data_IF_380236726329
#
_entry.id   IF_380236726329
#
_cell.length_a   1.000
_cell.length_b   1.000
_cell.length_c   1.000
_cell.angle_alpha   90.00
_cell.angle_beta   90.00
_cell.angle_gamma   90.00
#
_symmetry.space_group_name_H-M   'P 1'
#
loop_
_entity.id
_entity.type
_entity.pdbx_description
1 polymer ?
#
# COMPACT_ATOMS: atom_id res chain seq x y z
N UNK A 1 -10.54 2.99 -10.64
CA UNK A 1 -10.91 1.73 -9.65
C UNK A 1 -9.36 1.23 -9.49
N UNK A 2 -9.01 0.81 -7.91
CA UNK A 2 -7.60 1.01 -7.11
C UNK A 2 -8.34 -0.39 -6.62
N UNK A 3 -7.46 -1.41 -6.59
CA UNK A 3 -7.52 -2.77 -5.76
C UNK A 3 -5.78 -2.87 -4.84
N UNK A 4 -5.93 -3.11 -3.76
CA UNK A 4 -4.69 -4.10 -2.75
C UNK A 4 -4.69 -5.21 -2.46
N UNK A 5 -4.39 -6.10 -3.04
CA UNK A 5 -4.39 -7.49 -2.53
C UNK A 5 -2.98 -8.12 -1.75
N UNK A 6 -3.09 -8.53 -0.65
CA UNK A 6 -2.11 -9.07 0.27
C UNK A 6 -1.92 -10.52 0.05
N UNK A 7 -1.32 -11.35 -0.09
CA UNK A 7 -1.13 -12.85 -0.56
C UNK A 7 0.04 -13.38 0.99
N UNK A 8 -0.29 -13.88 1.88
CA UNK A 8 0.55 -14.40 2.85
C UNK A 8 0.58 -16.75 2.74
N UNK A 9 1.74 -16.48 2.55
CA UNK A 9 2.58 -17.85 2.52
C UNK A 9 3.32 -18.04 3.82
N UNK A 10 2.14 -19.48 4.34
CA UNK A 10 3.11 -20.20 5.31
C UNK A 10 4.26 -21.32 4.39
N UNK A 11 3.67 -21.79 3.06
CA UNK A 11 4.91 -22.77 2.41
C UNK A 11 5.22 -21.77 1.35
N UNK A 12 5.30 -22.27 0.32
CA UNK A 12 5.99 -21.56 -0.76
C UNK A 12 6.78 -20.35 -1.06
N UNK A 13 7.18 -19.83 0.39
CA UNK A 13 7.69 -18.47 -0.02
C UNK A 13 8.58 -18.06 -0.63
N UNK A 14 9.73 -19.10 -1.22
CA UNK A 14 10.82 -18.97 -1.96
C UNK A 14 9.69 -18.44 -3.70
N UNK A 15 9.06 -19.27 -3.84
CA UNK A 15 8.10 -19.62 -5.33
C UNK A 15 7.26 -17.83 -5.24
N UNK A 16 6.85 -17.59 -4.25
CA UNK A 16 6.37 -16.18 -4.05
C UNK A 16 7.25 -15.61 -4.56
N UNK A 17 8.28 -15.10 -3.71
CA UNK A 17 9.57 -14.24 -3.63
C UNK A 17 10.03 -14.23 -5.24
N UNK A 18 9.68 -15.36 -6.22
CA UNK A 18 10.35 -15.76 -7.41
C UNK A 18 9.06 -14.45 -8.40
N UNK A 19 7.80 -14.70 -7.69
CA UNK A 19 6.29 -13.73 -8.36
C UNK A 19 6.92 -12.38 -8.85
N UNK A 20 7.75 -11.51 -7.56
CA UNK A 20 7.71 -10.02 -7.33
C UNK A 20 8.77 -10.14 -8.77
N UNK A 21 8.71 -10.64 -9.91
CA UNK A 21 9.67 -10.40 -11.47
C UNK A 21 8.86 -10.78 -11.95
N UNK A 22 8.21 -12.33 -12.59
CA UNK A 22 8.08 -13.17 -12.95
C UNK A 22 6.33 -12.62 -12.95
N UNK A 23 5.66 -12.41 -12.62
CA UNK A 23 4.35 -11.55 -12.36
C UNK A 23 4.02 -10.39 -13.49
N UNK A 24 5.31 -9.97 -13.55
CA UNK A 24 5.36 -8.46 -14.56
C UNK A 24 5.15 -8.84 -15.83
N UNK A 25 5.30 -10.08 -16.23
CA UNK A 25 4.83 -9.76 -17.93
C UNK A 25 3.29 -10.80 -17.82
N UNK A 26 2.85 -11.13 -17.02
CA UNK A 26 1.32 -11.81 -17.00
C UNK A 26 0.63 -10.31 -16.52
N UNK A 27 1.21 -9.35 -15.65
CA UNK A 27 -0.06 -7.88 -15.33
C UNK A 27 0.12 -7.10 -16.07
N UNK A 28 1.50 -6.54 -17.15
CA UNK A 28 1.61 -5.32 -18.18
C UNK A 28 1.22 -5.96 -18.92
N UNK A 29 0.40 -7.35 -19.73
CA UNK A 29 -0.41 -7.62 -20.86
C UNK A 29 -2.26 -7.88 -20.09
N UNK A 30 -2.59 -7.82 -19.02
CA UNK A 30 -3.83 -7.54 -18.67
C UNK A 30 -4.97 -6.37 -18.95
N UNK A 31 -5.48 -6.85 -19.51
CA UNK A 31 -6.22 -5.50 -20.08
C UNK A 31 -7.23 -5.04 -18.87
N UNK A 32 -7.52 -3.87 -19.22
CA UNK A 32 -7.98 -2.81 -18.22
C UNK A 32 -7.13 -1.99 -17.12
N UNK A 33 -5.68 -2.83 -17.15
CA UNK A 33 -5.19 -2.45 -15.83
C UNK A 33 -4.19 -1.16 -16.21
N UNK A 34 -4.10 -0.21 -16.04
CA UNK A 34 -3.49 1.05 -16.57
C UNK A 34 -2.12 1.11 -15.61
N UNK A 35 -2.13 0.47 -14.35
CA UNK A 35 -0.76 0.45 -13.64
C UNK A 35 -0.81 -0.83 -12.48
N UNK A 36 0.56 -0.85 -12.20
CA UNK A 36 0.07 -2.14 -11.26
C UNK A 36 1.93 -2.04 -10.62
N UNK A 37 1.73 -2.20 -9.27
CA UNK A 37 3.20 -2.77 -8.42
C UNK A 37 2.83 -3.99 -7.81
N UNK A 38 4.12 -4.82 -7.67
CA UNK A 38 4.40 -5.79 -6.92
C UNK A 38 5.20 -5.62 -5.95
N UNK A 39 4.41 -5.66 -4.91
CA UNK A 39 5.33 -4.84 -3.44
C UNK A 39 5.64 -6.10 -2.20
N UNK A 40 7.15 -6.33 -2.09
CA UNK A 40 7.05 -6.25 -0.55
C UNK A 40 6.75 -6.42 0.71
N UNK A 41 6.37 -7.17 1.74
CA UNK A 41 6.08 -6.46 2.88
C UNK A 41 7.13 -6.17 3.98
N UNK A 42 6.94 -5.34 4.81
CA UNK A 42 7.82 -5.10 6.33
C UNK A 42 7.42 -6.24 7.12
N UNK A 43 8.32 -6.72 8.38
CA UNK A 43 7.92 -7.53 9.43
C UNK A 43 6.84 -7.17 10.40
N UNK A 44 6.15 -7.93 11.01
CA UNK A 44 5.42 -7.34 11.72
C UNK A 44 3.87 -6.23 11.34
N UNK A 45 3.63 -5.50 12.26
CA UNK A 45 2.32 -4.99 11.54
C UNK A 45 2.73 -3.78 10.84
N UNK A 46 3.84 -3.15 11.32
CA UNK A 46 4.12 -1.42 10.70
C UNK A 46 4.95 -1.93 9.84
N UNK A 47 5.81 -0.67 9.84
CA UNK A 47 7.00 -0.38 9.05
C UNK A 47 8.15 -1.17 9.38
N UNK A 48 9.20 -1.64 9.13
CA UNK A 48 10.07 -2.72 9.12
C UNK A 48 11.24 -2.51 8.77
N UNK A 49 12.19 -2.88 9.07
CA UNK A 49 13.88 -2.43 8.38
C UNK A 49 13.93 -3.94 8.04
N UNK A 50 13.23 -4.93 8.68
CA UNK A 50 12.97 -6.35 8.12
C UNK A 50 11.82 -6.59 7.06
N UNK A 51 12.46 -7.01 6.16
CA UNK A 51 11.62 -7.62 5.08
C UNK A 51 10.63 -8.91 6.02
N UNK A 52 9.50 -9.21 5.01
CA UNK A 52 8.33 -10.25 5.73
C UNK A 52 9.02 -10.95 4.24
N UNK A 53 9.36 -11.79 3.79
CA UNK A 53 9.14 -12.87 3.06
C UNK A 53 8.28 -14.14 3.28
N UNK A 54 7.09 -14.11 3.96
CA UNK A 54 5.78 -14.68 3.85
C UNK A 54 4.82 -14.05 3.12
N UNK A 55 5.17 -12.58 3.38
CA UNK A 55 3.57 -11.81 2.47
C UNK A 55 4.01 -10.32 1.56
N UNK A 56 2.92 -11.01 0.62
CA UNK A 56 3.30 -9.81 -0.37
C UNK A 56 1.89 -9.23 -0.67
N UNK A 57 1.96 -8.09 -1.94
CA UNK A 57 0.93 -7.12 -2.26
C UNK A 57 0.78 -6.88 -3.69
N UNK A 58 0.07 -6.90 -4.19
CA UNK A 58 -0.32 -6.43 -5.64
C UNK A 58 -1.17 -5.60 -5.15
N UNK A 59 -0.75 -4.09 -6.16
CA UNK A 59 -1.47 -2.93 -6.12
C UNK A 59 -1.51 -2.74 -7.27
N UNK A 60 -3.16 -2.93 -7.98
CA UNK A 60 -3.71 -2.99 -9.51
C UNK A 60 -4.46 -1.32 -9.71
N UNK A 61 -4.11 -0.45 -10.57
CA UNK A 61 -5.29 0.64 -11.27
C UNK A 61 -5.79 0.09 -11.99
N UNK A 62 -7.12 0.29 -12.46
CA UNK A 62 -7.93 -0.28 -13.08
C UNK A 62 -8.99 0.83 -14.20
N UNK A 63 -9.07 0.84 -15.18
CA UNK A 63 -9.73 1.39 -15.63
C UNK A 63 -11.60 1.32 -15.36
N UNK A 64 -12.05 0.32 -15.06
CA UNK A 64 -13.37 0.28 -14.39
C UNK A 64 -13.47 -0.76 -13.29
N UNK A 65 -14.61 -0.96 -12.71
CA UNK A 65 -14.45 -2.31 -11.62
C UNK A 65 -14.96 -3.65 -12.45
N UNK A 66 -15.71 -3.88 -13.12
CA UNK A 66 -15.75 -5.12 -13.96
C UNK A 66 -13.79 -5.65 -14.17
N UNK A 67 -13.44 -5.08 -14.80
CA UNK A 67 -11.65 -5.41 -14.93
C UNK A 67 -11.13 -5.80 -13.85
N UNK A 68 -11.34 -4.77 -12.56
CA UNK A 68 -10.54 -5.34 -11.10
C UNK A 68 -11.18 -6.28 -10.82
N UNK A 69 -12.23 -6.92 -10.83
CA UNK A 69 -13.13 -8.22 -10.30
C UNK A 69 -13.24 -9.75 -11.32
N UNK A 70 -13.25 -9.45 -12.75
CA UNK A 70 -12.70 -9.89 -13.44
C UNK A 70 -11.64 -10.50 -13.53
N UNK A 71 -9.91 -9.72 -13.12
CA UNK A 71 -9.07 -10.00 -12.88
C UNK A 71 -8.94 -10.86 -11.69
N UNK A 72 -9.69 -10.57 -10.19
CA UNK A 72 -9.33 -10.83 -8.88
C UNK A 72 -10.18 -12.45 -8.86
N UNK A 73 -11.53 -12.79 -9.57
CA UNK A 73 -11.50 -13.97 -9.38
C UNK A 73 -12.09 -14.60 -10.70
N UNK A 74 -11.27 -14.30 -11.90
CA UNK A 74 -11.58 -15.51 -12.91
C UNK A 74 -9.95 -15.38 -13.41
N UNK A 75 -8.91 -14.79 -13.42
CA UNK A 75 -7.11 -14.35 -14.01
C UNK A 75 -7.04 -15.71 -13.47
N UNK A 76 -6.22 -16.27 -14.83
CA UNK A 76 -5.03 -17.14 -14.57
C UNK A 76 -4.17 -16.89 -13.17
N UNK A 77 -3.55 -15.67 -13.48
CA UNK A 77 -3.14 -15.04 -12.58
C UNK A 77 -3.20 -15.25 -11.28
N UNK A 78 -4.71 -14.74 -10.90
CA UNK A 78 -4.82 -14.72 -9.48
C UNK A 78 -5.02 -15.79 -8.80
N UNK A 79 -5.78 -17.16 -9.90
CA UNK A 79 -5.94 -17.99 -9.26
C UNK A 79 -4.72 -18.80 -8.82
N UNK A 80 -3.19 -18.36 -10.02
CA UNK A 80 -2.04 -19.79 -9.37
C UNK A 80 -1.69 -19.18 -8.28
N UNK A 81 -1.22 -17.38 -7.91
CA UNK A 81 -1.20 -17.34 -6.66
C UNK A 81 -2.06 -17.54 -5.39
N UNK A 82 -3.18 -17.79 -5.71
CA UNK A 82 -4.25 -18.02 -4.51
C UNK A 82 -3.92 -19.69 -3.95
N UNK A 83 -3.31 -20.07 -4.96
CA UNK A 83 -3.78 -21.92 -4.86
C UNK A 83 -1.92 -22.16 -4.15
N UNK A 84 -1.01 -21.00 -3.98
CA UNK A 84 0.01 -21.53 -3.08
C UNK A 84 0.50 -20.30 -2.33
N UNK A 85 -0.97 -20.11 -1.89
CA UNK A 85 -1.06 -18.48 -0.96
C UNK A 85 -1.77 -19.45 -0.10
N UNK A 86 -1.44 -18.91 1.68
CA UNK A 86 -2.40 -19.41 2.96
C UNK A 86 -3.64 -18.29 2.66
N UNK A 87 -3.34 -17.20 2.54
CA UNK A 87 -4.56 -16.39 2.53
C UNK A 87 -4.71 -15.31 1.75
N UNK A 88 -5.72 -14.43 1.44
CA UNK A 88 -5.50 -13.12 -0.10
C UNK A 88 -6.79 -12.41 1.12
N UNK A 89 -6.13 -11.07 1.09
CA UNK A 89 -6.84 -9.98 2.09
C UNK A 89 -6.91 -9.00 0.47
N UNK A 90 -7.87 -8.52 0.25
CA UNK A 90 -8.48 -7.92 -1.01
C UNK A 90 -8.98 -6.40 -0.58
N UNK A 91 -8.87 -5.27 -0.82
CA UNK A 91 -9.13 -4.13 -0.69
C UNK A 91 -9.75 -3.67 -2.20
N UNK A 92 -11.03 -3.36 -2.36
CA UNK A 92 -11.32 -2.36 -3.30
C UNK A 92 -11.60 -0.81 -2.85
N UNK A 93 -11.01 -0.28 -3.66
CA UNK A 93 -10.31 1.53 -3.31
C UNK A 93 -10.74 2.62 -4.05
N UNK A 94 -11.36 3.40 -4.24
CA UNK A 94 -11.76 4.69 -4.97
C UNK A 94 -11.39 5.82 -4.36
N UNK A 95 -10.10 5.93 -5.45
CA UNK A 95 -9.70 7.43 -4.96
C UNK A 95 -10.18 8.52 -4.93
N UNK A 96 -10.50 9.66 -3.61
CA UNK A 96 -10.98 10.82 -3.42
C UNK A 96 -9.69 11.90 -3.27
N UNK A 97 -8.98 11.60 -2.93
CA UNK A 97 -7.78 12.47 -3.27
C UNK A 97 -6.08 12.11 -3.10
N UNK A 98 -5.66 12.72 -4.13
CA UNK A 98 -4.12 12.06 -4.02
C UNK A 98 -2.73 13.19 -4.58
N UNK A 99 -2.14 13.13 -4.18
CA UNK A 99 -1.01 13.90 -4.78
C UNK A 99 0.25 13.77 -5.09
N UNK A 100 1.28 14.08 -5.50
CA UNK A 100 2.89 13.94 -5.59
C UNK A 100 2.81 12.88 -7.03
N UNK A 101 3.68 11.78 -7.17
CA UNK A 101 3.96 10.75 -7.99
C UNK A 101 4.83 9.51 -7.22
N UNK A 102 4.25 8.63 -8.35
CA UNK A 102 5.16 7.20 -8.20
C UNK A 102 5.44 6.88 -9.52
N UNK A 103 7.05 6.77 -9.60
CA UNK A 103 8.07 6.35 -10.95
C UNK A 103 7.29 7.38 -11.62
N UNK A 104 7.36 8.68 -11.69
CA UNK A 104 7.13 9.89 -12.56
C UNK A 104 5.55 10.12 -12.80
N UNK A 105 4.68 9.41 -12.69
CA UNK A 105 2.66 9.60 -12.50
C UNK A 105 2.16 9.62 -11.37
N UNK A 106 1.12 9.90 -11.39
CA UNK A 106 0.26 10.24 -10.28
C UNK A 106 -0.94 8.92 -10.62
N UNK A 107 -0.82 7.59 -10.35
CA UNK A 107 -1.84 6.46 -10.82
C UNK A 107 -3.39 6.40 -10.32
N UNK A 108 -3.54 7.60 -9.26
CA UNK A 108 -4.49 8.28 -8.73
C UNK A 108 -5.12 9.03 -8.90
N UNK A 109 -4.78 9.83 -9.99
CA UNK A 109 -5.26 11.38 -10.31
C UNK A 109 -6.56 11.34 -10.73
N UNK A 110 -7.41 10.26 -11.14
CA UNK A 110 -8.58 10.45 -11.33
C UNK A 110 -9.42 10.24 -9.75
N UNK A 111 -9.60 11.39 -9.64
CA UNK A 111 -10.45 11.31 -8.09
C UNK A 111 -12.00 11.36 -8.20
N UNK A 112 -12.35 11.09 -7.25
CA UNK A 112 -13.89 11.50 -7.33
C UNK A 112 -14.46 12.13 -6.15
N UNK A 113 -15.13 13.47 -7.01
CA UNK A 113 -15.39 14.47 -5.51
C UNK A 113 -16.35 14.10 -4.47
N UNK A 114 -17.17 12.90 -4.57
CA UNK A 114 -17.96 12.63 -3.66
C UNK A 114 -17.85 11.01 -3.35
N UNK A 115 -17.54 11.00 -1.72
CA UNK A 115 -17.66 9.71 -1.28
C UNK A 115 -18.20 9.79 -0.26
N UNK A 116 -19.10 8.35 0.51
CA UNK A 116 -19.92 7.53 1.33
C UNK A 116 -18.94 8.97 2.66
N UNK A 117 -19.65 9.56 3.15
CA UNK A 117 -18.29 9.68 4.60
C UNK A 117 -18.54 9.13 5.56
N UNK A 118 -19.65 8.16 5.91
CA UNK A 118 -19.05 6.90 6.61
C UNK A 118 -18.46 5.76 6.38
N UNK A 119 -17.97 5.59 5.01
CA UNK A 119 -17.26 4.64 4.78
C UNK A 119 -15.99 4.54 5.57
N UNK A 120 -14.94 3.41 5.54
CA UNK A 120 -13.39 3.30 6.11
C UNK A 120 -12.91 4.32 5.09
N UNK A 121 -11.71 4.64 5.56
CA UNK A 121 -10.78 5.35 4.45
C UNK A 121 -9.30 4.55 4.27
N UNK A 122 -8.96 4.28 3.45
CA UNK A 122 -7.64 3.75 3.20
C UNK A 122 -6.73 4.55 2.68
N UNK A 123 -5.40 4.65 2.69
CA UNK A 123 -4.26 5.69 2.87
C UNK A 123 -3.11 4.87 2.12
N UNK A 124 -2.48 5.28 1.32
CA UNK A 124 -1.00 5.38 0.85
C UNK A 124 -0.61 6.24 1.01
N UNK A 125 0.84 5.94 1.36
CA UNK A 125 1.73 6.93 1.46
C UNK A 125 3.19 6.31 1.06
N UNK A 126 3.86 6.98 -0.06
CA UNK A 126 5.06 6.30 -0.45
C UNK A 126 5.94 6.92 -0.87
N UNK A 127 7.30 7.06 -0.55
CA UNK A 127 8.16 7.59 -0.97
C UNK A 127 9.51 6.88 -1.40
N UNK A 128 10.24 7.71 -2.26
CA UNK A 128 11.90 7.02 -2.95
C UNK A 128 12.87 7.81 -2.42
N UNK A 129 13.37 7.31 -1.15
CA UNK A 129 14.07 8.24 -0.24
C UNK A 129 15.61 8.43 -1.24
N UNK A 130 15.97 10.09 -0.47
CA UNK A 130 17.26 10.49 -1.36
C UNK A 130 18.61 9.49 -0.34
N UNK A 131 19.06 8.98 -1.35
CA UNK A 131 20.46 7.91 -0.60
C UNK A 131 21.17 8.07 0.78
N UNK A 132 21.35 9.80 0.74
CA UNK A 132 22.33 10.29 1.37
C UNK A 132 21.62 10.37 2.60
N UNK A 133 20.39 10.13 2.78
CA UNK A 133 19.94 10.27 3.68
C UNK A 133 18.41 8.93 4.80
N UNK A 134 19.17 7.65 3.77
CA UNK A 134 18.80 6.82 4.53
C UNK A 134 18.69 6.34 5.93
N UNK A 135 19.89 6.63 6.71
CA UNK A 135 20.01 6.50 7.75
C UNK A 135 19.51 7.23 9.02
N UNK A 136 18.96 8.72 8.63
CA UNK A 136 18.74 9.51 9.48
C UNK A 136 16.98 8.99 9.15
N UNK A 137 16.52 8.63 7.83
CA UNK A 137 15.53 8.07 7.70
C UNK A 137 14.95 7.00 8.60
N UNK A 138 15.79 5.80 8.56
CA UNK A 138 15.50 4.39 8.82
C UNK A 138 15.71 4.87 10.51
N UNK A 139 16.40 5.33 11.48
CA UNK A 139 16.87 6.02 12.71
C UNK A 139 15.02 6.36 13.30
N UNK A 140 14.23 6.89 12.41
CA UNK A 140 13.05 7.61 12.55
C UNK A 140 12.02 6.54 12.35
N UNK A 141 12.05 5.47 11.58
CA UNK A 141 10.69 5.08 11.22
C UNK A 141 10.09 4.29 12.94
N UNK A 142 10.88 3.53 14.00
CA UNK A 142 10.31 3.05 14.84
C UNK A 142 9.15 3.71 15.51
N UNK A 143 9.88 4.89 15.78
CA UNK A 143 8.82 6.31 16.29
C UNK A 143 7.65 5.92 15.13
N UNK A 144 7.77 5.84 14.50
CA UNK A 144 6.68 6.39 12.98
C UNK A 144 5.43 5.01 13.30
N UNK A 145 6.23 3.83 13.00
CA UNK A 145 5.32 2.88 13.25
C UNK A 145 4.79 2.41 14.33
N UNK A 146 5.04 3.03 15.62
CA UNK A 146 4.33 3.00 17.18
C UNK A 146 3.39 4.48 16.71
N UNK A 147 3.63 5.23 16.53
CA UNK A 147 3.06 6.11 16.25
C UNK A 147 1.63 5.86 15.47
N UNK A 148 1.73 4.99 14.40
CA UNK A 148 0.13 4.40 13.56
C UNK A 148 -0.21 2.99 14.34
N UNK A 149 0.40 2.21 15.06
CA UNK A 149 0.13 1.07 16.14
C UNK A 149 -1.13 1.90 17.40
N UNK A 150 -0.50 2.77 17.70
CA UNK A 150 -1.74 3.86 18.83
C UNK A 150 -2.35 4.57 18.40
N UNK A 151 -2.70 4.78 17.10
CA UNK A 151 -3.68 5.73 16.49
C UNK A 151 -4.79 5.37 16.91
N UNK A 152 -5.64 6.14 16.89
CA UNK A 152 -6.99 6.22 17.30
C UNK A 152 -7.94 5.99 16.01
N UNK A 153 -8.71 4.76 15.56
CA UNK A 153 -9.15 4.55 14.25
C UNK A 153 -8.45 4.07 13.69
N UNK A 154 -7.25 3.29 13.52
CA UNK A 154 -6.33 2.84 12.30
C UNK A 154 -7.15 1.17 13.07
N UNK A 155 -7.25 0.84 11.79
CA UNK A 155 -7.74 -0.67 12.20
C UNK A 155 -7.08 -1.49 11.50
N UNK A 156 -6.23 -1.43 10.19
CA UNK A 156 -5.31 -2.39 9.49
C UNK A 156 -4.10 -1.21 8.97
N UNK A 157 -3.04 -2.14 9.12
CA UNK A 157 -1.85 -1.84 8.39
C UNK A 157 -0.78 -2.38 8.32
N UNK A 158 0.19 -2.08 6.61
CA UNK A 158 0.76 -2.68 6.54
C UNK A 158 1.68 -1.86 5.86
N UNK A 159 3.24 -2.38 6.55
CA UNK A 159 4.66 -1.35 5.95
C UNK A 159 4.56 -2.08 4.15
N UNK A 160 4.89 -1.73 3.09
CA UNK A 160 5.28 -2.11 1.86
C UNK A 160 6.11 -0.94 0.99
N UNK A 161 6.78 -1.94 -0.17
CA UNK A 161 7.89 -1.45 -1.07
C UNK A 161 8.06 -2.37 -1.72
N UNK A 162 8.76 -1.49 -2.77
CA UNK A 162 9.34 -2.30 -3.97
C UNK A 162 11.06 -2.53 -4.09
N UNK A 163 11.65 -1.57 -4.04
CA UNK A 163 12.85 -1.51 -3.39
C UNK A 163 13.15 -1.56 -2.10
N UNK A 164 13.71 -2.64 -1.34
CA UNK A 164 14.20 -2.40 -0.18
C UNK A 164 15.17 -1.20 0.75
N UNK A 165 15.00 -0.42 1.28
CA UNK A 165 15.41 0.40 2.54
C UNK A 165 15.21 1.65 1.47
N UNK A 166 15.08 1.98 -0.06
CA UNK A 166 14.78 3.09 -0.89
C UNK A 166 13.40 3.24 -1.60
N UNK A 167 12.80 2.49 -1.67
CA UNK A 167 11.48 2.80 -2.04
C UNK A 167 10.19 2.17 -1.05
N UNK A 168 9.56 3.01 -0.07
CA UNK A 168 8.82 2.64 0.82
C UNK A 168 7.46 3.20 0.82
N UNK A 169 6.69 2.58 1.15
CA UNK A 169 5.43 2.55 0.86
C UNK A 169 4.75 2.21 2.53
N UNK A 170 3.45 2.81 2.82
CA UNK A 170 2.38 2.60 3.81
C UNK A 170 0.95 1.90 3.33
N UNK A 171 0.37 0.96 3.71
CA UNK A 171 -1.26 0.99 3.15
C UNK A 171 -1.70 1.05 4.48
N UNK A 172 -3.17 1.82 4.64
CA UNK A 172 -3.40 1.92 6.32
C UNK A 172 -4.88 1.77 5.70
N UNK A 173 -5.81 0.89 6.48
CA UNK A 173 -7.33 1.78 7.08
C UNK A 173 -7.38 1.97 8.24
N UNK A 174 -8.67 2.92 8.21
CA UNK A 174 -9.17 4.00 9.26
C UNK A 174 -10.89 3.86 9.21
N UNK A 175 -10.99 3.53 10.54
CA UNK A 175 -12.54 4.03 10.44
C UNK A 175 -13.18 4.97 9.79
N UNK A 176 -12.46 6.24 10.06
CA UNK A 176 -13.08 7.54 9.43
C UNK A 176 -12.02 8.49 8.87
N UNK A 177 -12.37 9.74 7.87
CA UNK A 177 -11.59 10.54 7.77
C UNK A 177 -11.23 11.66 8.73
N UNK A 178 -11.90 11.86 9.83
CA UNK A 178 -11.47 12.79 10.97
C UNK A 178 -10.18 12.25 11.80
N UNK A 179 -10.27 10.73 11.85
CA UNK A 179 -9.20 9.71 12.73
C UNK A 179 -8.11 10.18 12.04
N UNK A 180 -8.08 9.88 10.22
CA UNK A 180 -6.56 10.12 9.79
C UNK A 180 -6.31 11.60 9.85
N UNK A 181 -7.33 12.48 9.60
CA UNK A 181 -6.80 14.11 9.84
C UNK A 181 -6.28 14.48 11.48
N UNK A 182 -6.94 13.48 12.56
CA UNK A 182 -6.75 13.85 13.88
C UNK A 182 -4.70 13.19 13.73
N UNK A 183 -4.74 11.83 13.30
CA UNK A 183 -3.41 11.48 13.05
C UNK A 183 -2.38 12.46 12.46
N UNK A 184 -2.72 12.76 11.34
CA UNK A 184 -2.02 13.58 10.35
C UNK A 184 -1.27 14.89 10.53
N UNK A 185 -2.50 15.74 11.32
CA UNK A 185 -2.82 17.26 11.60
C UNK A 185 -2.66 17.10 12.78
N UNK A 186 -2.54 16.48 13.94
CA UNK A 186 -2.81 16.63 15.42
C UNK A 186 -0.95 16.80 15.99
N UNK A 187 -1.40 17.00 17.10
CA UNK A 187 0.38 16.96 17.67
C UNK A 187 0.83 16.32 18.07
N UNK A 188 0.76 15.07 17.45
CA UNK A 188 1.24 14.04 17.63
C UNK A 188 2.53 13.84 17.45
N UNK A 189 3.07 12.49 17.63
CA UNK A 189 4.69 12.36 16.84
C UNK A 189 4.82 12.29 15.36
N UNK A 190 3.52 11.59 14.89
CA UNK A 190 3.39 11.49 13.48
C UNK A 190 3.71 13.20 12.96
N UNK A 191 3.03 14.26 13.07
CA UNK A 191 3.30 15.22 12.65
C UNK A 191 4.81 15.81 12.49
N UNK A 192 5.29 15.72 13.41
CA UNK A 192 6.39 15.93 13.89
C UNK A 192 7.98 15.89 13.22
N UNK A 193 7.56 14.40 12.64
CA UNK A 193 8.00 13.36 11.76
C UNK A 193 7.74 14.18 10.01
N UNK A 194 6.86 13.97 9.51
CA UNK A 194 6.04 14.68 8.63
C UNK A 194 6.79 16.16 8.31
N UNK A 195 6.83 17.10 9.25
CA UNK A 195 7.94 18.21 9.58
C UNK A 195 8.90 18.32 8.98
N UNK A 196 9.66 16.99 10.04
CA UNK A 196 11.15 16.86 10.00
C UNK A 196 11.78 16.19 8.35
N UNK A 197 10.33 15.29 7.76
CA UNK A 197 11.25 15.19 6.72
C UNK A 197 11.26 15.99 5.44
N UNK A 198 9.77 16.51 5.77
CA UNK A 198 10.00 17.84 4.37
C UNK A 198 11.51 18.57 4.90
N UNK A 199 11.47 19.17 6.21
CA UNK A 199 13.13 20.33 6.20
C UNK A 199 13.92 19.74 6.41
N UNK A 200 14.22 18.60 6.19
CA UNK A 200 15.79 17.32 5.66
C UNK A 200 15.75 16.93 4.28
N UNK A 201 14.58 17.27 3.98
CA UNK A 201 14.71 16.82 2.22
C UNK A 201 15.22 15.36 2.22
N UNK A 202 14.05 14.34 3.25
CA UNK A 202 14.65 13.19 2.78
C UNK A 202 13.77 12.35 1.49
N UNK A 203 12.71 12.78 1.02
CA UNK A 203 12.12 11.79 -0.23
C UNK A 203 12.77 12.84 -1.27
N UNK A 204 12.97 11.70 -2.28
CA UNK A 204 13.40 12.58 -3.81
C UNK A 204 12.49 12.44 -4.39
N UNK A 205 11.09 11.66 -4.08
CA UNK A 205 9.94 11.50 -4.94
C UNK A 205 9.00 11.24 -3.57
N UNK A 206 7.99 11.62 -3.91
CA UNK A 206 6.86 10.74 -2.65
C UNK A 206 5.12 11.46 -3.61
N UNK A 207 4.82 10.60 -2.56
CA UNK A 207 2.82 9.98 -3.13
C UNK A 207 2.20 9.87 -2.06
N UNK A 208 0.90 10.42 -2.05
CA UNK A 208 0.12 10.32 -0.60
C UNK A 208 -1.76 10.80 -2.10
N UNK A 209 -2.18 9.11 -0.99
CA UNK A 209 -3.14 9.13 -2.20
C UNK A 209 -4.62 8.58 -0.45
N UNK A 210 -5.64 9.01 -0.65
CA UNK A 210 -6.61 8.92 0.06
C UNK A 210 -8.01 8.11 -0.50
N UNK A 211 -8.50 7.22 0.12
CA UNK A 211 -9.31 6.31 -0.54
C UNK A 211 -10.46 6.46 0.35
N UNK A 212 -11.53 5.99 -0.66
CA UNK A 212 -12.81 5.09 0.15
C UNK A 212 -12.52 3.71 0.28
N UNK A 213 -13.11 3.21 0.88
CA UNK A 213 -12.95 1.52 0.72
C UNK A 213 -14.44 1.38 0.56
N UNK A 214 -14.36 0.73 -0.53
CA UNK A 214 -15.91 0.21 -1.11
C UNK A 214 -15.87 -1.06 -0.12
N UNK A 215 -15.11 -2.17 -0.74
CA UNK A 215 -15.29 -3.46 -0.21
C UNK A 215 -13.73 -3.78 0.62
N UNK A 216 -13.52 -4.89 1.27
CA UNK A 216 -12.45 -5.66 1.77
C UNK A 216 -13.33 -7.05 1.89
N UNK A 217 -12.47 -7.88 1.83
CA UNK A 217 -12.20 -9.30 1.96
C UNK A 217 -11.23 -10.24 2.44
N UNK A 218 -10.85 -10.69 3.38
CA UNK A 218 -10.50 -12.04 3.98
C UNK A 218 -10.61 -13.24 3.14
N UNK A 219 -9.80 -14.26 3.00
CA UNK A 219 -10.42 -15.24 2.19
C UNK A 219 -8.88 -16.49 2.40
N UNK A 220 -9.03 -17.00 3.39
CA UNK A 220 -8.53 -18.47 3.82
C UNK A 220 -8.59 -19.69 2.92
N UNK A 221 -7.35 -20.21 2.45
CA UNK A 221 -7.70 -21.27 1.65
C UNK A 221 -6.81 -23.03 1.92
#
# INVERSE_FOLDING_TARGET
MTTISFFKYEKNKFWAFTQMSRSFDSLSKTNGLSFFKLLGTGSGTGFSLYPDFSTYAILCVWENESNAKDFINHSNHSKLISEKAFSREDFFLNPIKSHGLWDGVNPFADTKDQFNKESKIGIITRATLNKNKLFEFWKSVPQASLAIQNAKGVEWFKGIGEWPFIQQATFSVWDSLDSVKNFAYGTGVHSKIVIKTRKRNWYKEDLFARFEILNSQLIIF
#
